data_IF_919732069687
#
_entry.id   IF_919732069687
#
_cell.length_a   1.000
_cell.length_b   1.000
_cell.length_c   1.000
_cell.angle_alpha   90.00
_cell.angle_beta   90.00
_cell.angle_gamma   90.00
#
_symmetry.space_group_name_H-M   'P 1'
#
loop_
_entity.id
_entity.type
_entity.pdbx_description
1 polymer ?
#
# COMPACT_ATOMS: atom_id res chain seq x y z
N UNK A 1 -25.43 43.12 -3.48
CA UNK A 1 -24.41 42.39 -2.52
C UNK A 1 -23.71 41.38 -3.24
N UNK A 2 -22.28 42.09 -3.90
CA UNK A 2 -21.29 41.24 -4.56
C UNK A 2 -20.75 39.41 -3.83
N UNK A 3 -21.21 38.60 -4.40
CA UNK A 3 -21.15 37.74 -3.67
C UNK A 3 -19.77 37.28 -2.96
N UNK A 4 -19.06 37.37 -3.58
CA UNK A 4 -17.30 37.85 -3.01
C UNK A 4 -17.22 38.68 -1.96
N UNK A 5 -18.44 39.75 -1.64
CA UNK A 5 -17.94 40.62 -0.58
C UNK A 5 -19.08 39.74 0.47
N UNK A 6 -19.97 39.27 0.40
CA UNK A 6 -20.44 38.32 1.61
C UNK A 6 -19.26 37.12 2.01
N UNK A 7 -18.95 36.58 0.79
CA UNK A 7 -17.51 35.61 1.17
C UNK A 7 -16.73 36.01 2.35
N UNK A 8 -16.00 37.16 1.55
CA UNK A 8 -14.70 37.83 2.78
C UNK A 8 -15.59 37.99 4.00
N UNK A 9 -16.83 38.48 4.02
CA UNK A 9 -17.28 39.07 5.73
C UNK A 9 -17.94 37.60 6.03
N UNK A 10 -17.67 36.77 5.63
CA UNK A 10 -17.99 35.33 6.10
C UNK A 10 -16.95 34.25 6.45
N UNK A 11 -15.51 34.54 5.73
CA UNK A 11 -14.33 33.71 6.06
C UNK A 11 -14.01 33.52 8.07
N UNK A 12 -13.71 32.44 8.26
CA UNK A 12 -13.37 32.65 9.55
C UNK A 12 -12.21 33.30 10.05
N UNK A 13 -12.04 33.90 10.86
CA UNK A 13 -10.87 35.02 11.22
C UNK A 13 -9.82 33.81 11.75
N UNK A 14 -8.54 33.71 11.43
CA UNK A 14 -7.86 32.87 12.10
C UNK A 14 -8.80 31.14 12.41
N UNK A 15 -8.99 30.94 11.36
CA UNK A 15 -9.45 28.71 11.27
C UNK A 15 -8.20 28.33 11.79
N UNK A 16 -8.78 27.33 13.20
CA UNK A 16 -8.22 26.03 13.65
C UNK A 16 -7.26 25.51 12.69
N UNK A 17 -8.19 25.11 11.58
CA UNK A 17 -7.86 23.84 10.88
C UNK A 17 -8.23 24.50 9.29
N UNK A 18 -7.71 24.50 8.26
CA UNK A 18 -7.77 24.56 6.50
C UNK A 18 -7.94 23.60 5.78
N UNK A 19 -8.87 23.73 5.04
CA UNK A 19 -9.12 22.17 4.06
C UNK A 19 -9.69 22.66 2.78
N UNK A 20 -9.04 22.27 1.48
CA UNK A 20 -9.43 22.42 0.24
C UNK A 20 -10.28 21.45 -0.31
N UNK A 21 -10.57 20.69 0.52
CA UNK A 21 -11.21 19.00 -0.04
C UNK A 21 -12.66 19.16 0.00
N UNK A 22 -13.60 19.30 1.20
CA UNK A 22 -14.61 19.04 1.45
C UNK A 22 -15.71 20.34 2.72
N UNK A 23 -16.53 20.79 1.73
CA UNK A 23 -17.07 22.00 2.71
C UNK A 23 -18.11 21.06 2.80
N UNK A 24 -19.20 21.16 4.66
CA UNK A 24 -20.21 20.56 4.66
C UNK A 24 -20.62 22.28 6.13
N UNK A 25 -22.07 21.80 4.99
CA UNK A 25 -22.72 22.92 5.85
C UNK A 25 -23.93 22.63 6.56
N UNK A 26 -25.22 22.87 6.67
CA UNK A 26 -26.22 22.23 6.41
C UNK A 26 -27.24 22.15 5.43
N UNK A 27 -27.83 20.93 4.95
CA UNK A 27 -28.61 20.47 3.99
C UNK A 27 -27.44 21.27 3.05
N UNK A 28 -25.90 21.41 3.13
CA UNK A 28 -24.91 21.14 1.92
C UNK A 28 -23.93 20.65 1.52
N UNK A 29 -23.31 19.79 0.90
CA UNK A 29 -21.73 19.45 1.08
C UNK A 29 -21.55 19.45 -0.26
N UNK A 30 -20.51 20.20 -0.33
CA UNK A 30 -19.40 20.60 -1.64
C UNK A 30 -17.90 19.90 -1.75
N UNK A 31 -17.50 18.69 -2.86
CA UNK A 31 -16.47 17.96 -2.65
C UNK A 31 -16.22 18.62 -3.88
N UNK A 32 -14.66 19.68 -3.37
CA UNK A 32 -13.50 20.46 -4.51
C UNK A 32 -14.54 20.63 -6.06
N UNK A 33 -15.68 21.43 -5.18
CA UNK A 33 -16.55 22.56 -5.66
C UNK A 33 -18.18 21.89 -6.57
N UNK A 34 -17.91 20.74 -6.41
CA UNK A 34 -19.00 19.98 -7.04
C UNK A 34 -20.11 19.68 -5.47
N UNK A 35 -20.91 19.34 -5.93
CA UNK A 35 -22.34 18.90 -5.02
C UNK A 35 -22.27 17.39 -4.89
N UNK A 36 -22.48 17.30 -3.43
CA UNK A 36 -22.03 15.79 -3.36
C UNK A 36 -23.19 15.23 -4.13
N UNK A 37 -24.41 15.30 -4.18
CA UNK A 37 -25.44 15.00 -4.77
C UNK A 37 -25.23 15.31 -5.95
N UNK A 38 -24.81 15.62 -7.26
CA UNK A 38 -24.27 15.51 -8.44
C UNK A 38 -23.26 14.04 -8.75
N UNK A 39 -22.49 14.69 -7.36
CA UNK A 39 -21.21 13.13 -7.67
C UNK A 39 -21.81 11.76 -7.33
N UNK A 40 -22.97 12.01 -6.93
CA UNK A 40 -23.69 10.33 -6.56
C UNK A 40 -24.51 10.39 -7.63
N UNK A 41 -23.97 8.87 -8.62
CA UNK A 41 -24.35 8.34 -9.96
C UNK A 41 -24.20 9.77 -10.77
N UNK A 42 -23.43 10.46 -10.86
CA UNK A 42 -22.70 11.27 -11.83
C UNK A 42 -21.47 10.78 -12.23
N UNK A 43 -20.38 10.41 -11.44
CA UNK A 43 -18.89 9.69 -10.95
C UNK A 43 -18.42 8.38 -11.00
N UNK A 44 -17.86 7.81 -11.51
CA UNK A 44 -17.40 6.11 -10.74
C UNK A 44 -16.24 6.40 -9.59
N UNK A 45 -16.31 5.38 -8.62
CA UNK A 45 -15.64 5.89 -7.92
C UNK A 45 -13.82 5.56 -7.80
N UNK A 46 -13.69 5.37 -9.13
CA UNK A 46 -12.00 6.42 -9.43
C UNK A 46 -11.84 7.54 -9.45
N UNK A 47 -13.20 7.96 -10.42
CA UNK A 47 -12.95 9.75 -10.78
C UNK A 47 -12.96 10.41 -9.33
N UNK A 48 -14.11 9.45 -8.40
CA UNK A 48 -14.01 10.49 -7.21
C UNK A 48 -12.24 10.31 -6.29
N UNK A 49 -12.33 9.26 -6.34
CA UNK A 49 -10.54 8.68 -6.13
C UNK A 49 -10.02 10.08 -6.76
N UNK A 50 -9.84 10.20 -7.89
CA UNK A 50 -8.38 11.02 -8.31
C UNK A 50 -9.33 12.40 -8.09
N UNK A 51 -10.90 12.63 -7.79
CA UNK A 51 -11.48 14.21 -7.73
C UNK A 51 -10.57 14.35 -5.98
N UNK A 52 -11.07 13.76 -5.10
CA UNK A 52 -10.45 14.01 -4.03
C UNK A 52 -8.75 14.30 -3.69
N UNK A 53 -8.12 13.61 -4.44
CA UNK A 53 -6.62 13.63 -4.27
C UNK A 53 -5.99 14.61 -5.28
N UNK A 54 -6.50 14.92 -6.76
CA UNK A 54 -5.84 16.01 -7.32
C UNK A 54 -6.43 17.07 -7.67
N UNK A 55 -8.02 16.98 -6.85
CA UNK A 55 -8.78 18.70 -6.85
C UNK A 55 -9.38 19.17 -7.84
N UNK A 56 -9.42 18.03 -9.14
CA UNK A 56 -9.89 18.22 -11.00
C UNK A 56 -10.28 16.95 -10.77
N UNK A 57 -11.68 16.50 -11.87
CA UNK A 57 -11.65 15.29 -12.23
C UNK A 57 -11.10 14.80 -13.18
N UNK A 58 -10.97 13.57 -13.59
CA UNK A 58 -9.62 13.02 -14.49
C UNK A 58 -10.27 13.31 -15.59
N UNK A 59 -9.34 13.42 -16.95
CA UNK A 59 -9.79 13.26 -18.33
C UNK A 59 -10.39 11.70 -18.49
N UNK A 60 -11.57 11.14 -19.64
CA UNK A 60 -11.91 9.66 -19.61
C UNK A 60 -10.62 9.19 -19.75
N UNK A 61 -10.09 8.72 -20.46
CA UNK A 61 -8.94 8.27 -20.52
C UNK A 61 -8.14 7.44 -19.20
N UNK A 62 -7.93 9.30 -18.77
CA UNK A 62 -7.18 8.25 -17.32
C UNK A 62 -8.11 8.29 -16.16
N UNK A 63 -9.38 8.40 -16.34
CA UNK A 63 -10.17 7.52 -15.46
C UNK A 63 -10.01 5.62 -15.69
N UNK A 64 -10.15 5.94 -17.33
CA UNK A 64 -10.39 4.40 -17.50
C UNK A 64 -9.07 3.79 -16.70
N UNK A 65 -8.00 4.03 -17.29
CA UNK A 65 -6.54 3.79 -16.78
C UNK A 65 -6.84 3.74 -15.44
N UNK A 66 -6.95 4.66 -14.44
CA UNK A 66 -7.52 4.46 -13.05
C UNK A 66 -8.19 3.16 -12.40
N UNK A 67 -8.97 3.23 -13.04
CA UNK A 67 -10.01 2.00 -12.78
C UNK A 67 -9.08 0.65 -12.87
N UNK A 68 -8.13 0.52 -13.74
CA UNK A 68 -7.48 -0.81 -14.40
C UNK A 68 -5.96 -0.50 -13.48
N UNK A 69 -5.72 0.42 -13.16
CA UNK A 69 -4.51 0.34 -11.84
C UNK A 69 -4.77 0.17 -10.35
N UNK A 70 -6.64 0.83 -9.78
CA UNK A 70 -7.09 -0.17 -8.55
C UNK A 70 -7.43 -1.54 -8.99
N UNK A 71 -7.80 -2.02 -10.53
CA UNK A 71 -8.08 -2.90 -10.31
C UNK A 71 -6.51 -4.24 -10.10
N UNK A 72 -5.77 -3.79 -10.65
CA UNK A 72 -4.56 -4.72 -10.70
C UNK A 72 -3.99 -4.59 -9.07
N UNK A 73 -4.55 -3.96 -7.98
CA UNK A 73 -4.06 -3.93 -6.70
C UNK A 73 -5.16 -4.41 -5.81
N UNK A 74 -6.51 -4.80 -5.98
CA UNK A 74 -7.61 -5.83 -5.40
C UNK A 74 -7.00 -6.14 -4.28
N UNK A 75 -6.23 -7.47 -4.78
CA UNK A 75 -6.04 -8.64 -3.75
C UNK A 75 -4.64 -9.28 -4.29
N UNK A 76 -4.29 -9.89 -3.61
CA UNK A 76 -2.97 -10.78 -3.79
C UNK A 76 -3.14 -11.84 -2.58
N UNK A 77 -4.36 -12.68 -2.34
CA UNK A 77 -4.50 -13.54 -1.31
C UNK A 77 -3.73 -13.23 -0.08
N UNK A 78 -3.86 -14.63 0.59
CA UNK A 78 -3.18 -14.44 2.17
C UNK A 78 -1.84 -14.68 2.45
N UNK A 79 -0.98 -14.59 1.44
CA UNK A 79 0.53 -15.02 1.42
C UNK A 79 0.97 -13.30 1.95
N UNK A 80 0.43 -12.57 1.59
CA UNK A 80 1.33 -10.82 2.04
C UNK A 80 0.72 -11.14 3.22
N UNK A 81 1.43 -10.26 4.41
CA UNK A 81 1.56 -9.68 6.11
C UNK A 81 0.39 -9.04 6.08
N UNK A 82 -0.17 -8.25 5.39
CA UNK A 82 -1.57 -7.18 5.52
C UNK A 82 -2.76 -8.54 5.45
N UNK A 83 -2.84 -9.46 4.69
CA UNK A 83 -3.96 -10.29 4.70
C UNK A 83 -3.87 -11.05 5.87
N UNK A 84 -2.34 -11.30 6.06
CA UNK A 84 -2.65 -12.02 7.32
C UNK A 84 -2.58 -11.92 8.86
N UNK A 85 -2.04 -10.26 8.82
CA UNK A 85 -2.26 -9.64 10.09
C UNK A 85 -3.73 -9.23 9.92
N UNK A 86 -5.03 -8.91 8.89
CA UNK A 86 -6.38 -8.85 9.23
C UNK A 86 -6.93 -9.85 9.59
N UNK A 87 -6.96 -11.24 9.28
CA UNK A 87 -7.07 -12.53 8.91
C UNK A 87 -6.88 -12.59 10.61
N UNK A 88 -5.66 -12.93 10.98
CA UNK A 88 -5.15 -13.13 12.65
C UNK A 88 -6.08 -12.23 13.72
N UNK A 89 -5.96 -11.07 13.34
CA UNK A 89 -7.18 -10.29 14.04
C UNK A 89 -8.48 -10.43 13.91
N UNK A 90 -8.91 -10.71 12.73
CA UNK A 90 -10.60 -11.20 12.66
C UNK A 90 -10.57 -12.66 13.42
N UNK A 91 -9.76 -13.60 13.93
CA UNK A 91 -9.63 -14.82 14.42
C UNK A 91 -9.97 -14.39 15.73
N UNK A 92 -8.86 -13.68 16.45
CA UNK A 92 -9.21 -12.95 17.55
C UNK A 92 -10.44 -12.68 17.86
N UNK A 93 -11.70 -12.24 17.17
CA UNK A 93 -12.73 -11.80 17.35
C UNK A 93 -13.18 -10.25 17.21
N UNK A 94 -11.81 -9.52 16.43
CA UNK A 94 -11.78 -7.91 16.77
C UNK A 94 -12.98 -7.58 15.69
N UNK A 95 -13.98 -6.35 15.95
CA UNK A 95 -14.50 -5.85 14.55
C UNK A 95 -14.13 -5.67 12.89
N UNK A 96 -14.51 -6.05 12.17
CA UNK A 96 -13.90 -5.51 10.78
C UNK A 96 -12.76 -4.18 10.62
N UNK A 97 -13.54 -2.84 11.12
CA UNK A 97 -12.33 -1.89 11.21
C UNK A 97 -11.06 -2.24 11.60
N UNK A 98 -11.22 -2.69 13.06
CA UNK A 98 -9.76 -3.03 13.24
C UNK A 98 -9.04 -4.11 12.82
N UNK A 99 -9.94 -4.61 12.26
CA UNK A 99 -8.77 -5.70 11.58
C UNK A 99 -8.00 -4.94 9.87
N UNK A 100 -8.94 -4.24 9.33
CA UNK A 100 -8.26 -3.41 8.33
C UNK A 100 -7.45 -2.83 8.79
N UNK A 101 -7.30 -1.89 10.05
CA UNK A 101 -6.23 -1.30 10.73
C UNK A 101 -5.08 -1.72 10.68
N UNK A 102 -5.69 -3.11 11.66
CA UNK A 102 -4.07 -4.14 11.75
C UNK A 102 -3.52 -4.45 10.06
N UNK A 103 -4.27 -4.88 9.55
CA UNK A 103 -3.81 -5.27 7.94
C UNK A 103 -3.06 -3.85 6.62
N UNK A 104 -3.51 -2.59 7.10
CA UNK A 104 -2.98 -1.57 6.78
C UNK A 104 -1.69 -1.50 7.92
N UNK A 105 -1.57 -1.63 8.56
CA UNK A 105 -0.51 -1.29 9.90
C UNK A 105 1.01 -2.03 9.01
N UNK A 106 0.32 -3.44 8.24
CA UNK A 106 1.47 -4.14 8.00
C UNK A 106 1.78 -3.78 6.96
N UNK A 107 1.41 -2.60 6.25
CA UNK A 107 2.37 -1.75 4.95
C UNK A 107 3.38 -1.04 5.40
N UNK A 108 4.24 -1.39 4.87
CA UNK A 108 5.77 -0.59 5.26
C UNK A 108 6.70 -0.55 4.04
N UNK A 109 8.33 -0.49 4.91
CA UNK A 109 8.78 -0.52 3.69
C UNK A 109 9.39 -1.30 2.47
N UNK A 110 9.04 -2.83 3.39
CA UNK A 110 9.18 -4.01 2.85
C UNK A 110 7.32 -5.00 2.22
N UNK A 111 6.61 -4.15 2.20
CA UNK A 111 5.35 -4.39 1.64
C UNK A 111 4.86 -3.32 1.44
N UNK A 112 3.92 -3.68 0.27
CA UNK A 112 3.19 -1.86 -0.54
C UNK A 112 4.27 -0.56 -0.31
N UNK A 113 5.47 -0.60 0.26
CA UNK A 113 6.22 0.51 0.36
C UNK A 113 6.96 0.66 -1.47
N UNK A 114 7.36 -0.04 -2.21
CA UNK A 114 7.74 -0.26 -3.47
C UNK A 114 7.06 0.82 -4.31
N UNK A 115 5.60 0.90 -4.27
CA UNK A 115 5.29 1.75 -5.26
C UNK A 115 5.31 3.76 -5.09
N UNK A 116 5.90 3.98 -3.69
CA UNK A 116 5.81 5.30 -3.49
C UNK A 116 7.70 5.82 -3.69
N UNK A 117 8.19 4.76 -3.32
CA UNK A 117 9.77 4.94 -4.18
C UNK A 117 9.88 4.50 -5.67
N UNK A 118 9.04 4.00 -6.04
CA UNK A 118 9.45 3.94 -7.46
C UNK A 118 8.43 5.30 -7.99
N UNK A 119 7.44 5.81 -7.68
CA UNK A 119 7.17 6.55 -7.94
C UNK A 119 7.88 8.14 -8.13
N UNK A 120 8.43 8.23 -6.61
CA UNK A 120 9.39 9.10 -6.06
C UNK A 120 11.06 9.20 -7.32
N UNK A 121 11.59 7.90 -7.41
CA UNK A 121 12.66 7.66 -8.08
C UNK A 121 12.41 8.11 -9.70
N UNK A 122 11.14 7.94 -10.47
CA UNK A 122 10.79 8.51 -11.60
C UNK A 122 10.70 9.70 -11.48
N UNK A 123 9.90 10.47 -10.88
CA UNK A 123 9.45 11.74 -11.04
C UNK A 123 10.79 12.92 -10.90
N UNK A 124 11.58 12.19 -9.49
CA UNK A 124 12.86 13.28 -9.62
C UNK A 124 13.91 12.96 -10.78
N UNK A 125 14.00 11.70 -11.16
CA UNK A 125 14.79 11.44 -12.86
C UNK A 125 13.91 12.15 -13.67
N UNK A 126 12.53 12.15 -14.31
CA UNK A 126 12.23 12.90 -15.37
C UNK A 126 12.50 14.62 -14.76
N UNK A 127 12.15 14.63 -13.73
CA UNK A 127 12.52 16.14 -13.13
C UNK A 127 13.63 16.92 -13.74
N UNK A 128 14.96 16.21 -13.41
CA UNK A 128 16.05 16.52 -14.18
C UNK A 128 16.48 15.99 -15.37
N UNK A 129 15.73 16.14 -15.80
CA UNK A 129 16.03 16.06 -17.58
C UNK A 129 15.47 17.51 -18.28
N UNK A 130 16.13 18.08 -19.40
CA UNK A 130 16.00 19.24 -19.91
C UNK A 130 14.55 18.57 -21.16
N UNK A 131 14.84 17.45 -21.83
CA UNK A 131 13.75 17.13 -22.44
C UNK A 131 13.42 16.08 -22.72
N UNK A 132 12.18 15.04 -23.24
CA UNK A 132 12.46 13.57 -22.90
C UNK A 132 13.00 12.96 -24.17
N UNK A 133 13.95 13.86 -24.98
CA UNK A 133 15.01 12.82 -25.40
C UNK A 133 16.52 12.30 -24.90
N UNK A 134 16.56 12.92 -23.65
CA UNK A 134 17.21 12.39 -22.54
C UNK A 134 16.99 11.51 -21.45
N UNK A 135 15.70 11.07 -21.52
CA UNK A 135 14.92 9.71 -20.49
C UNK A 135 16.07 8.42 -21.18
N UNK A 136 16.48 8.41 -22.21
CA UNK A 136 17.48 6.72 -22.39
C UNK A 136 18.32 7.08 -21.61
N UNK A 137 19.43 8.31 -21.25
CA UNK A 137 20.47 8.64 -21.03
C UNK A 137 20.25 8.73 -19.50
N UNK A 138 19.33 9.49 -19.15
CA UNK A 138 18.77 9.07 -17.69
C UNK A 138 18.38 7.87 -16.99
N UNK A 139 17.40 6.72 -17.58
CA UNK A 139 17.42 5.66 -17.46
C UNK A 139 18.79 4.79 -17.16
N UNK A 140 19.55 4.62 -18.30
CA UNK A 140 21.42 4.72 -18.06
C UNK A 140 21.82 4.70 -16.88
N UNK A 141 22.01 5.85 -16.25
CA UNK A 141 22.61 6.64 -15.40
C UNK A 141 21.81 6.23 -13.74
N UNK A 142 20.48 6.20 -14.23
CA UNK A 142 19.82 5.79 -13.15
C UNK A 142 20.11 4.16 -12.68
N UNK A 143 20.37 3.28 -13.53
CA UNK A 143 20.91 1.75 -13.72
C UNK A 143 22.04 1.83 -13.08
N UNK A 144 23.03 2.51 -13.97
CA UNK A 144 24.27 2.30 -13.75
C UNK A 144 24.65 2.65 -12.01
N UNK A 145 23.97 3.49 -11.47
CA UNK A 145 24.01 3.98 -10.04
C UNK A 145 23.58 3.31 -8.88
N UNK A 146 22.62 2.50 -9.51
CA UNK A 146 22.12 1.46 -8.41
C UNK A 146 23.16 0.33 -8.15
N UNK A 147 23.44 -0.17 -9.60
CA UNK A 147 24.17 -1.28 -9.45
C UNK A 147 25.77 -1.06 -8.91
N UNK A 148 26.27 0.54 -9.36
CA UNK A 148 27.48 0.18 -8.73
C UNK A 148 27.61 0.34 -7.07
N UNK A 149 26.39 0.82 -6.35
CA UNK A 149 25.89 0.75 -5.10
C UNK A 149 25.38 -0.54 -4.84
N UNK A 150 25.20 -1.58 -5.23
CA UNK A 150 24.98 -2.79 -5.05
C UNK A 150 23.07 -2.35 -4.36
N UNK A 151 22.51 -1.66 -5.06
CA UNK A 151 21.33 -1.63 -4.18
C UNK A 151 20.23 -1.90 -5.04
N UNK A 152 19.23 -2.76 -5.19
CA UNK A 152 17.84 -2.80 -5.71
C UNK A 152 16.99 -1.52 -6.23
N UNK A 153 16.82 -1.61 -7.63
CA UNK A 153 16.11 -0.37 -8.46
C UNK A 153 14.48 -1.17 -7.52
N UNK A 154 13.80 0.05 -7.15
CA UNK A 154 11.78 -0.01 -6.48
C UNK A 154 11.38 -0.49 -7.31
N UNK A 155 10.16 -0.91 -7.73
CA UNK A 155 9.51 -1.88 -8.69
C UNK A 155 9.81 -2.75 -9.98
N UNK A 156 11.01 -3.11 -9.28
CA UNK A 156 11.90 -3.91 -10.17
C UNK A 156 11.86 -5.34 -9.88
N UNK A 157 11.91 -6.29 -10.41
CA UNK A 157 11.75 -7.96 -9.92
C UNK A 157 10.89 -8.70 -9.23
N UNK A 158 10.15 -9.29 -9.40
CA UNK A 158 9.29 -10.48 -8.18
C UNK A 158 9.63 -11.46 -7.84
N UNK A 159 9.01 -11.84 -6.69
CA UNK A 159 9.39 -13.32 -5.37
C UNK A 159 8.92 -14.52 -6.47
N UNK A 160 7.63 -14.20 -7.19
CA UNK A 160 6.99 -15.59 -7.74
C UNK A 160 7.16 -15.04 -9.27
N UNK A 161 7.29 -14.56 -9.82
CA UNK A 161 7.54 -13.91 -11.60
C UNK A 161 8.39 -13.51 -12.45
N UNK A 162 8.89 -14.35 -13.80
CA UNK A 162 9.83 -13.77 -14.40
C UNK A 162 9.60 -12.56 -14.84
N UNK A 163 8.09 -12.38 -15.16
CA UNK A 163 7.20 -11.33 -15.97
C UNK A 163 6.20 -11.07 -15.23
N UNK A 164 6.03 -9.95 -14.49
CA UNK A 164 4.45 -10.03 -13.71
C UNK A 164 3.16 -9.91 -14.61
N UNK A 165 2.71 -10.77 -14.94
CA UNK A 165 1.21 -10.46 -16.15
C UNK A 165 0.48 -9.72 -15.88
N UNK A 166 0.18 -8.72 -14.29
CA UNK A 166 -0.13 -7.29 -14.50
C UNK A 166 0.09 -6.49 -14.82
N UNK A 167 1.73 -6.27 -14.57
CA UNK A 167 2.93 -5.03 -15.34
C UNK A 167 2.45 -4.98 -16.80
N UNK A 168 2.00 -6.13 -17.16
CA UNK A 168 2.50 -6.40 -18.91
C UNK A 168 0.96 -5.69 -18.89
N UNK A 169 0.03 -6.49 -18.42
CA UNK A 169 -1.29 -5.46 -18.89
C UNK A 169 -1.83 -4.02 -18.85
N UNK A 170 -0.98 -3.92 -17.56
CA UNK A 170 -0.93 -1.92 -17.47
C UNK A 170 -0.44 -1.54 -18.59
N UNK A 171 0.56 -2.18 -18.86
CA UNK A 171 1.23 -0.85 -19.86
C UNK A 171 0.84 -1.27 -20.91
N UNK A 172 0.02 -2.07 -21.60
CA UNK A 172 -1.00 -2.27 -22.65
C UNK A 172 -1.75 -1.66 -22.87
N UNK A 173 -2.52 -1.44 -21.26
CA UNK A 173 -3.42 -0.31 -21.08
C UNK A 173 -3.17 1.09 -21.48
N UNK A 174 -2.18 1.08 -20.93
CA UNK A 174 -1.10 2.61 -21.12
C UNK A 174 -1.23 3.04 -22.49
N UNK A 175 -0.62 2.43 -23.03
CA UNK A 175 -0.61 2.71 -24.35
C UNK A 175 -1.67 2.96 -25.21
N UNK A 176 -3.09 1.41 -24.83
CA UNK A 176 -4.77 1.96 -25.57
C UNK A 176 -4.87 2.98 -25.29
N UNK A 177 -4.70 3.83 -24.23
CA UNK A 177 -5.87 4.84 -23.68
C UNK A 177 -4.65 6.42 -23.56
N UNK A 178 -3.86 5.97 -24.29
CA UNK A 178 -2.75 7.56 -24.69
C UNK A 178 -2.48 8.01 -23.33
N UNK A 179 -2.01 6.70 -22.22
CA UNK A 179 -1.37 7.41 -20.84
C UNK A 179 0.10 7.22 -20.28
N UNK A 180 0.92 6.53 -21.65
CA UNK A 180 1.76 6.87 -21.62
C UNK A 180 2.99 8.15 -21.79
N UNK A 181 3.21 8.38 -21.04
CA UNK A 181 4.50 9.68 -20.53
C UNK A 181 5.82 9.44 -20.36
N UNK A 182 6.38 10.22 -19.74
CA UNK A 182 7.75 10.55 -19.72
C UNK A 182 8.32 9.66 -18.78
N UNK A 183 7.34 9.13 -17.42
CA UNK A 183 7.98 8.56 -16.17
C UNK A 183 7.43 7.07 -16.96
N UNK A 184 6.37 6.78 -17.83
CA UNK A 184 6.26 5.53 -18.15
C UNK A 184 7.44 4.99 -19.05
N UNK A 185 8.08 5.90 -20.14
CA UNK A 185 8.90 5.43 -20.65
C UNK A 185 10.22 5.48 -20.02
N UNK A 186 10.43 6.50 -18.83
CA UNK A 186 11.85 6.18 -18.37
C UNK A 186 11.58 4.58 -17.52
N UNK A 187 10.46 4.03 -17.02
CA UNK A 187 10.55 3.06 -16.54
C UNK A 187 10.10 1.63 -17.44
N UNK A 188 9.89 1.95 -18.89
CA UNK A 188 10.27 0.74 -19.89
C UNK A 188 11.90 0.52 -19.86
N UNK A 189 12.20 1.81 -20.41
CA UNK A 189 13.87 2.20 -20.69
C UNK A 189 14.58 1.21 -19.32
N UNK A 190 14.39 1.46 -18.27
CA UNK A 190 15.03 0.87 -17.09
C UNK A 190 14.91 -0.49 -17.10
N UNK A 191 14.07 -0.47 -17.80
CA UNK A 191 13.40 -2.44 -17.72
C UNK A 191 14.42 -3.07 -19.15
N UNK A 192 14.60 -2.16 -20.04
CA UNK A 192 15.14 -3.02 -20.95
C UNK A 192 16.75 -3.36 -20.65
N UNK A 193 17.49 -2.27 -20.12
CA UNK A 193 18.67 -2.96 -19.56
C UNK A 193 18.99 -3.39 -18.61
N UNK A 194 17.92 -3.43 -17.51
CA UNK A 194 18.01 -4.23 -16.37
C UNK A 194 17.57 -5.68 -16.65
N UNK A 195 16.69 -6.18 -17.58
CA UNK A 195 16.79 -7.18 -18.62
C UNK A 195 17.56 -8.33 -19.21
N UNK A 196 18.35 -7.14 -20.09
CA UNK A 196 19.68 -7.02 -20.57
C UNK A 196 20.53 -7.43 -19.17
N UNK A 197 21.18 -6.66 -18.10
CA UNK A 197 21.78 -7.29 -17.79
C UNK A 197 21.84 -8.05 -16.66
N UNK A 198 20.71 -8.11 -15.98
CA UNK A 198 20.46 -8.83 -14.56
C UNK A 198 19.24 -10.00 -14.82
N UNK A 199 18.16 -10.04 -16.60
CA UNK A 199 17.50 -10.38 -16.37
C UNK A 199 15.99 -10.47 -15.65
N UNK A 200 16.21 -9.35 -15.01
CA UNK A 200 15.04 -8.42 -14.14
C UNK A 200 14.16 -7.78 -14.63
N UNK A 201 13.01 -7.87 -14.57
CA UNK A 201 11.71 -6.91 -15.09
C UNK A 201 11.16 -6.25 -14.17
N UNK A 202 9.99 -5.59 -14.85
CA UNK A 202 9.34 -4.68 -13.81
C UNK A 202 8.15 -5.07 -13.04
N UNK A 203 8.10 -5.15 -11.83
CA UNK A 203 6.80 -5.49 -11.19
C UNK A 203 5.31 -4.71 -11.23
N UNK A 204 4.54 -5.07 -10.99
CA UNK A 204 3.14 -4.33 -10.93
C UNK A 204 3.16 -2.44 -10.08
N UNK A 205 3.98 -2.51 -9.45
CA UNK A 205 4.37 -1.28 -7.97
C UNK A 205 5.43 -0.69 -9.36
N UNK A 206 6.58 -1.00 -10.04
CA UNK A 206 6.90 -0.18 -11.40
C UNK A 206 6.05 0.47 -12.42
N UNK A 207 5.17 -0.85 -12.83
CA UNK A 207 4.26 -0.33 -13.67
C UNK A 207 3.29 0.77 -13.19
N UNK A 208 2.38 0.35 -12.28
CA UNK A 208 2.12 1.49 -11.43
C UNK A 208 2.66 2.85 -11.16
N UNK A 209 3.65 2.86 -10.58
CA UNK A 209 4.70 3.94 -10.22
C UNK A 209 4.81 4.96 -12.13
N UNK A 210 5.28 4.22 -12.75
CA UNK A 210 5.30 5.28 -14.29
C UNK A 210 3.79 5.89 -14.25
N UNK A 211 2.71 4.56 -14.56
CA UNK A 211 1.35 5.64 -14.63
C UNK A 211 0.99 6.18 -14.09
N UNK A 212 0.79 6.44 -12.52
CA UNK A 212 0.79 7.24 -11.80
C UNK A 212 1.09 8.41 -11.51
N UNK A 213 2.18 8.33 -12.49
CA UNK A 213 3.01 9.20 -12.30
C UNK A 213 2.88 10.18 -13.79
N UNK A 214 2.71 9.86 -14.75
CA UNK A 214 2.22 10.44 -16.08
C UNK A 214 0.85 11.00 -16.07
N UNK A 215 -0.09 10.23 -14.60
CA UNK A 215 -1.25 10.46 -14.75
C UNK A 215 -0.96 12.28 -13.92
N UNK A 216 0.01 12.16 -13.34
CA UNK A 216 0.07 13.35 -12.20
C UNK A 216 0.26 13.26 -10.72
N UNK A 217 -0.01 12.22 -10.32
CA UNK A 217 -0.33 12.17 -8.70
C UNK A 217 1.25 12.50 -8.37
N UNK A 218 1.19 12.87 -7.27
CA UNK A 218 2.45 13.39 -6.30
C UNK A 218 2.87 11.84 -5.85
N UNK A 219 3.99 11.88 -5.46
CA UNK A 219 4.87 9.99 -5.32
C UNK A 219 4.54 9.67 -3.93
N UNK A 220 3.86 10.93 -2.90
CA UNK A 220 3.96 10.91 -1.60
C UNK A 220 2.47 10.31 -1.14
N UNK A 221 1.38 10.27 -2.49
CA UNK A 221 0.12 9.47 -2.29
C UNK A 221 0.06 8.36 -3.15
N UNK A 222 1.16 7.65 -3.21
CA UNK A 222 0.97 6.66 -4.68
C UNK A 222 0.60 5.32 -3.51
N UNK A 223 1.19 5.40 -2.19
CA UNK A 223 0.70 4.18 -1.25
C UNK A 223 -0.64 4.07 -0.89
N UNK A 224 -1.35 5.33 -0.60
CA UNK A 224 -2.68 5.84 -0.49
C UNK A 224 -4.00 5.15 -1.53
N UNK A 225 -3.08 5.41 -2.90
CA UNK A 225 -3.75 4.90 -4.13
C UNK A 225 -3.75 3.20 -4.03
N UNK A 226 -2.71 2.75 -3.78
CA UNK A 226 -2.31 1.18 -3.61
C UNK A 226 -3.37 0.73 -2.61
N UNK A 227 -3.25 1.30 -1.29
CA UNK A 227 -3.61 0.94 -0.22
C UNK A 227 -5.37 1.15 -0.76
N UNK A 228 -5.98 1.93 -1.29
CA UNK A 228 -7.51 2.26 -1.38
C UNK A 228 -7.90 0.96 -2.90
N UNK A 229 -6.77 0.56 -3.69
CA UNK A 229 -7.10 -0.57 -4.38
C UNK A 229 -7.18 -1.92 -3.70
N UNK A 230 -6.33 -1.95 -2.07
CA UNK A 230 -6.13 -2.93 -1.48
C UNK A 230 -7.42 -3.04 -1.03
N UNK A 231 -8.04 -1.86 0.09
CA UNK A 231 -9.55 -2.28 1.34
C UNK A 231 -10.27 -3.66 0.47
N UNK A 232 -10.94 -3.56 -0.80
CA UNK A 232 -11.56 -4.73 -0.90
C UNK A 232 -11.32 -6.39 -0.66
N UNK A 233 -10.07 -6.56 -1.03
CA UNK A 233 -9.48 -7.84 -1.23
C UNK A 233 -9.51 -8.15 0.81
N UNK A 234 -8.75 -6.79 1.42
CA UNK A 234 -8.94 -6.96 3.25
C UNK A 234 -10.41 -7.23 3.82
N UNK A 235 -11.17 -6.43 3.25
CA UNK A 235 -12.41 -6.67 3.44
C UNK A 235 -12.95 -7.81 2.92
N UNK A 236 -12.69 -8.58 2.27
CA UNK A 236 -13.46 -9.67 1.30
C UNK A 236 -12.46 -10.96 2.64
N UNK A 237 -11.42 -10.79 2.69
CA UNK A 237 -10.24 -12.02 3.59
C UNK A 237 -10.94 -11.79 5.09
N UNK A 238 -11.03 -10.84 5.73
CA UNK A 238 -11.36 -10.52 6.78
C UNK A 238 -12.95 -11.35 7.37
N UNK A 239 -14.03 -10.87 6.13
CA UNK A 239 -15.36 -11.53 6.17
C UNK A 239 -15.34 -12.90 6.18
N UNK A 240 -13.98 -13.48 5.20
CA UNK A 240 -14.28 -14.97 5.05
C UNK A 240 -13.77 -15.59 6.15
N UNK A 241 -12.01 -15.00 6.86
CA UNK A 241 -11.80 -15.17 8.03
C UNK A 241 -12.94 -15.87 9.37
N UNK A 242 -14.32 -14.71 9.55
CA UNK A 242 -15.03 -14.69 10.46
C UNK A 242 -16.31 -15.43 10.05
N UNK A 243 -16.27 -15.89 8.77
CA UNK A 243 -17.94 -16.80 8.49
C UNK A 243 -17.48 -18.81 8.29
N UNK A 244 -15.63 -18.52 7.66
CA UNK A 244 -15.58 -20.12 7.61
C UNK A 244 -14.56 -20.67 8.53
N UNK A 245 -14.25 -19.92 10.01
CA UNK A 245 -13.23 -20.37 10.56
C UNK A 245 -13.68 -20.64 11.79
N UNK A 246 -13.46 -21.21 12.78
CA UNK A 246 -13.70 -21.12 14.11
C UNK A 246 -12.76 -19.84 14.51
N UNK A 247 -13.47 -19.17 15.57
CA UNK A 247 -13.13 -18.15 16.70
C UNK A 247 -11.71 -18.63 17.14
N UNK A 248 -10.65 -17.61 17.20
CA UNK A 248 -9.31 -18.21 18.08
C UNK A 248 -8.77 -19.56 17.44
N UNK A 249 -8.93 -19.61 16.18
CA UNK A 249 -8.29 -20.78 15.75
C UNK A 249 -6.36 -20.63 15.65
N UNK A 250 -5.97 -22.01 15.64
CA UNK A 250 -4.72 -22.18 15.69
C UNK A 250 -4.07 -21.76 14.32
N UNK A 251 -2.73 -21.57 14.39
CA UNK A 251 -2.39 -20.47 13.17
C UNK A 251 -0.76 -21.39 12.95
N UNK A 252 -0.37 -22.09 13.61
CA UNK A 252 0.88 -22.73 14.01
C UNK A 252 0.61 -24.24 14.58
N UNK A 253 1.10 -24.89 14.32
CA UNK A 253 1.28 -26.58 14.92
C UNK A 253 2.59 -26.26 15.69
N UNK A 254 2.84 -27.13 16.60
CA UNK A 254 4.08 -26.71 17.76
C UNK A 254 5.11 -27.51 16.61
N UNK A 255 5.05 -28.29 15.82
CA UNK A 255 6.00 -28.89 14.82
C UNK A 255 6.63 -28.03 14.30
N UNK A 256 6.03 -26.84 13.90
CA UNK A 256 6.08 -25.46 13.03
C UNK A 256 7.15 -24.35 13.74
N UNK A 257 7.39 -24.90 15.17
CA UNK A 257 8.07 -24.04 16.06
C UNK A 257 9.22 -24.45 16.40
N UNK A 258 10.67 -23.67 16.29
CA UNK A 258 11.62 -24.20 17.02
C UNK A 258 12.02 -23.01 18.07
N UNK A 259 12.12 -23.94 19.46
CA UNK A 259 12.47 -22.91 20.12
C UNK A 259 13.91 -23.19 20.49
N UNK A 260 14.75 -22.09 19.73
CA UNK A 260 15.85 -21.65 19.68
C UNK A 260 16.77 -21.67 20.67
N UNK A 261 16.23 -20.75 22.09
CA UNK A 261 16.52 -20.38 23.19
C UNK A 261 17.02 -21.28 24.17
N UNK A 262 17.04 -20.91 25.32
CA UNK A 262 17.56 -21.59 26.60
C UNK A 262 16.64 -22.25 27.24
N UNK A 263 17.31 -23.75 27.20
CA UNK A 263 16.26 -25.11 27.81
C UNK A 263 15.81 -24.78 29.34
N UNK A 264 15.36 -25.19 29.90
CA UNK A 264 14.33 -25.22 30.89
C UNK A 264 15.57 -25.05 32.33
N UNK A 265 15.77 -23.19 32.49
CA UNK A 265 16.77 -23.14 33.85
C UNK A 265 16.19 -23.18 35.02
N UNK A 266 16.82 -24.18 36.16
CA UNK A 266 16.65 -23.82 37.75
C UNK A 266 16.62 -22.30 38.04
N UNK A 267 15.36 -21.92 38.48
CA UNK A 267 15.50 -20.86 39.45
C UNK A 267 15.74 -20.15 40.73
N UNK A 268 16.94 -19.79 41.18
CA UNK A 268 17.97 -20.31 42.33
C UNK A 268 17.09 -20.16 43.60
N UNK A 269 16.99 -19.92 44.70
CA UNK A 269 16.30 -20.29 45.89
C UNK A 269 15.98 -19.29 46.75
N UNK A 270 17.14 -17.90 46.66
CA UNK A 270 16.49 -16.75 46.59
C UNK A 270 15.95 -16.06 46.02
N UNK A 271 15.45 -16.08 44.91
CA UNK A 271 14.17 -15.92 44.38
C UNK A 271 12.96 -16.57 44.62
N UNK A 272 13.05 -17.54 45.06
CA UNK A 272 11.97 -18.38 45.48
C UNK A 272 11.38 -17.76 47.00
N UNK A 273 12.22 -17.16 47.53
CA UNK A 273 11.68 -16.37 48.66
C UNK A 273 11.11 -15.26 48.57
N UNK A 274 10.13 -14.36 49.92
CA UNK A 274 10.07 -13.22 49.84
C UNK A 274 9.96 -12.87 51.13
N UNK A 275 10.92 -11.94 51.81
CA UNK A 275 10.55 -11.98 53.49
C UNK A 275 10.98 -13.05 54.37
N UNK A 276 11.97 -14.05 53.94
CA UNK A 276 12.02 -15.12 54.56
C UNK A 276 11.58 -16.26 54.72
N UNK A 277 9.80 -16.41 53.68
CA UNK A 277 9.19 -17.19 53.47
C UNK A 277 9.47 -17.85 52.22
N UNK A 278 8.84 -18.89 51.62
CA UNK A 278 9.34 -19.54 50.44
C UNK A 278 7.76 -19.85 50.00
N UNK A 279 7.40 -19.08 48.98
CA UNK A 279 6.89 -18.62 47.98
C UNK A 279 5.97 -20.15 47.27
N UNK A 280 6.84 -20.69 47.01
CA UNK A 280 6.44 -22.12 45.94
C UNK A 280 7.09 -23.25 46.67
N UNK A 281 6.18 -24.11 47.19
CA UNK A 281 6.66 -25.56 47.00
C UNK A 281 6.49 -26.24 45.82
N UNK A 282 7.79 -26.56 45.01
CA UNK A 282 7.31 -27.18 43.85
C UNK A 282 7.05 -28.41 43.77
N UNK A 283 5.72 -28.89 43.15
CA UNK A 283 4.76 -30.08 43.38
C UNK A 283 5.98 -31.14 42.42
N UNK A 284 6.26 -32.26 43.10
CA UNK A 284 7.06 -33.29 42.34
C UNK A 284 6.50 -33.07 40.66
N UNK A 285 7.21 -32.99 39.50
CA UNK A 285 6.89 -33.48 38.32
C UNK A 285 6.85 -35.05 38.04
N UNK A 286 6.00 -35.36 38.34
CA UNK A 286 5.98 -36.95 37.80
C UNK A 286 5.93 -36.65 36.66
N UNK A 287 7.33 -37.42 36.33
CA UNK A 287 7.40 -37.55 34.63
C UNK A 287 5.93 -38.18 33.92
N UNK A 288 5.54 -37.59 32.93
CA UNK A 288 4.59 -38.68 32.14
C UNK A 288 4.63 -39.78 31.49
N UNK A 289 4.54 -41.03 32.02
CA UNK A 289 4.29 -41.98 31.82
C UNK A 289 4.79 -42.96 30.53
N UNK A 290 5.63 -43.72 31.09
CA UNK A 290 5.88 -45.05 30.87
C UNK A 290 4.91 -46.05 31.05
N UNK A 291 3.65 -46.17 30.06
CA UNK A 291 3.27 -47.25 29.53
C UNK A 291 2.48 -46.75 28.85
#
# INVERSE_FOLDING_TARGET
>A
MNEGIINDILRVKNPRWRTSITRVEPNRIVTRGYSQEDLIGGVSFSEMVYLLIRGELPPQNVARMLEAVLVSFCDHGVTPPSTQAARMIASAGSPVHACIAGGLLAFGKNHAGAIERSMKLFQETVSSCESEDEIPDAALRLVDDHLQANRRIPGFGHRYHNADPRAVRLLELAEDYGCVGPHTSLALEVQEILLERKGVRMNVDGANAGILSDMGFDWRTGAGVFMIGRLPGLISHVYEEKVREPAFRKFFEIEEIQYDGEEKRILEADYRTLNGSEIWKTTNTKEPGRE
#
